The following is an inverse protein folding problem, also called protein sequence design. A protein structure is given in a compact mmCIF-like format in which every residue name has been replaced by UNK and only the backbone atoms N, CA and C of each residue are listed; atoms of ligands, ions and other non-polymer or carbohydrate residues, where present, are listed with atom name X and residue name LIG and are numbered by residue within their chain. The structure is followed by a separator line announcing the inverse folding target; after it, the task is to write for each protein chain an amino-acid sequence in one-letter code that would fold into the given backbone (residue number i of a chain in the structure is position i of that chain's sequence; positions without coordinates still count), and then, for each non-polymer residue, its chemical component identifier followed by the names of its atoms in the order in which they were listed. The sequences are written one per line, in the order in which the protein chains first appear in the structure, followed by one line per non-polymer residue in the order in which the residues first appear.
data_IF_007992865522
#
_entry.id   IF_007992865522
#
_cell.length_a   1.000
_cell.length_b   1.000
_cell.length_c   1.000
_cell.angle_alpha   90.00
_cell.angle_beta   90.00
_cell.angle_gamma   90.00
#
_symmetry.space_group_name_H-M   'P 1'
#
loop_
_entity.id
_entity.type
_entity.pdbx_description
1 polymer ?
#
# COMPACT_ATOMS: atom_id res chain seq x y z
N UNK A 1 -7.04 -9.04 11.66
CA UNK A 1 -6.33 -8.17 11.29
C UNK A 1 -5.99 -6.59 11.52
N UNK A 2 -4.81 -6.22 12.00
CA UNK A 2 -4.93 -4.62 12.23
C UNK A 2 -4.01 -3.98 11.18
N UNK A 3 -4.42 -2.66 11.00
CA UNK A 3 -3.66 -1.80 9.74
C UNK A 3 -4.68 -1.51 8.90
N UNK A 4 -4.58 -0.88 8.02
CA UNK A 4 -4.76 0.14 7.20
C UNK A 4 -6.26 -0.24 5.95
N UNK A 5 -6.42 -1.50 6.47
CA UNK A 5 -7.96 -2.17 5.60
C UNK A 5 -8.51 -2.60 6.77
N UNK A 6 -8.38 -2.46 8.36
CA UNK A 6 -9.04 -2.89 9.29
C UNK A 6 -10.53 -2.26 9.39
N UNK A 7 -11.35 -2.84 9.79
CA UNK A 7 -12.57 -2.75 10.05
C UNK A 7 -13.48 -2.98 8.95
N UNK A 8 -14.95 -3.12 8.84
CA UNK A 8 -15.97 -3.49 8.74
C UNK A 8 -17.56 -3.64 9.39
N UNK A 9 -18.34 -3.75 8.43
CA UNK A 9 -19.53 -3.68 9.13
C UNK A 9 -20.36 -4.99 8.91
N UNK A 10 -19.73 -6.56 8.81
CA UNK A 10 -20.22 -7.86 8.32
C UNK A 10 -20.77 -8.24 9.25
N UNK A 11 -22.12 -8.60 9.26
CA UNK A 11 -23.12 -9.38 10.40
C UNK A 11 -22.68 -10.74 10.36
N UNK A 12 -22.56 -11.49 9.28
CA UNK A 12 -21.99 -12.89 9.23
C UNK A 12 -20.79 -13.37 9.01
N UNK A 13 -20.82 -14.62 9.19
CA UNK A 13 -18.73 -15.17 8.44
C UNK A 13 -18.67 -14.91 7.15
N UNK A 14 -20.04 -15.00 6.23
CA UNK A 14 -20.39 -15.27 4.83
C UNK A 14 -20.00 -13.91 4.16
N UNK A 15 -20.48 -12.77 4.70
CA UNK A 15 -20.22 -11.52 4.14
C UNK A 15 -18.32 -11.04 4.91
N UNK A 16 -18.19 -11.18 6.09
CA UNK A 16 -16.14 -11.27 6.22
C UNK A 16 -15.82 -12.11 5.24
N UNK A 17 -16.04 -13.28 4.71
CA UNK A 17 -15.44 -13.63 3.99
C UNK A 17 -15.44 -13.28 2.58
N UNK A 18 -16.34 -12.47 1.90
CA UNK A 18 -16.03 -11.70 0.89
C UNK A 18 -15.16 -10.13 1.66
N UNK A 19 -15.56 -9.80 2.20
CA UNK A 19 -14.53 -8.88 2.84
C UNK A 19 -13.41 -9.13 2.67
N UNK A 20 -12.50 -10.42 3.13
CA UNK A 20 -11.33 -10.87 3.01
C UNK A 20 -10.94 -10.96 1.58
N UNK A 21 -11.94 -11.70 0.61
CA UNK A 21 -11.63 -11.71 -0.57
C UNK A 21 -11.33 -10.60 -1.28
N UNK A 22 -11.93 -9.35 -0.81
CA UNK A 22 -11.89 -8.49 -1.49
C UNK A 22 -10.40 -7.48 -1.26
N UNK A 23 -10.19 -8.03 0.21
CA UNK A 23 -8.87 -7.14 0.52
C UNK A 23 -7.50 -8.44 -0.17
N UNK A 24 -8.09 -9.62 -0.45
CA UNK A 24 -6.58 -10.28 -1.12
C UNK A 24 -6.48 -9.72 -2.85
N UNK A 25 -7.88 -9.67 -2.92
CA UNK A 25 -7.55 -9.25 -4.58
C UNK A 25 -6.98 -7.44 -4.71
N UNK A 26 -6.79 -7.03 -3.52
CA UNK A 26 -6.16 -5.11 -3.34
C UNK A 26 -4.62 -5.88 -3.33
N UNK A 27 -4.67 -7.03 -2.39
CA UNK A 27 -2.88 -7.45 -2.01
C UNK A 27 -2.68 -8.35 -3.44
N UNK A 28 -3.21 -8.97 -4.73
CA UNK A 28 -2.99 -9.77 -5.67
C UNK A 28 -2.36 -8.16 -6.34
N UNK A 29 -3.09 -6.71 -5.99
CA UNK A 29 -2.37 -6.19 -7.44
C UNK A 29 -1.22 -5.65 -6.47
N UNK A 30 -1.10 -5.03 -5.40
CA UNK A 30 -0.01 -4.95 -5.26
C UNK A 30 1.16 -6.04 -5.29
N UNK A 31 1.09 -7.27 -5.07
CA UNK A 31 2.02 -8.10 -5.68
C UNK A 31 2.38 -8.06 -7.39
N UNK A 32 1.34 -8.33 -7.87
CA UNK A 32 1.55 -7.65 -9.44
C UNK A 32 2.39 -6.49 -9.48
N UNK A 33 2.83 -5.07 -9.51
CA UNK A 33 2.80 -4.33 -8.96
C UNK A 33 4.61 -4.72 -8.63
N UNK A 34 4.93 -5.37 -7.75
CA UNK A 34 6.00 -5.58 -7.02
C UNK A 34 6.68 -6.87 -8.53
N UNK A 35 6.10 -7.18 -8.95
CA UNK A 35 6.78 -7.86 -10.25
C UNK A 35 7.31 -7.01 -11.20
N UNK A 36 6.09 -6.39 -11.19
CA UNK A 36 6.62 -5.05 -12.42
C UNK A 36 7.94 -4.45 -11.95
N UNK A 37 7.67 -4.14 -11.15
CA UNK A 37 9.33 -3.30 -10.23
C UNK A 37 10.36 -3.78 -10.79
N UNK A 38 10.89 -5.22 -10.25
CA UNK A 38 11.73 -6.26 -10.32
C UNK A 38 11.61 -5.92 -12.16
N UNK A 39 11.02 -6.37 -12.77
CA UNK A 39 10.92 -6.78 -14.08
C UNK A 39 11.54 -5.46 -14.62
N UNK A 40 10.85 -3.76 -14.58
CA UNK A 40 11.95 -3.11 -14.85
C UNK A 40 13.56 -2.75 -14.11
N UNK A 41 13.67 -2.95 -13.26
CA UNK A 41 14.47 -3.27 -12.79
C UNK A 41 16.05 -3.79 -13.91
N UNK A 42 15.39 -5.30 -14.36
CA UNK A 42 15.98 -5.81 -14.59
C UNK A 42 16.43 -5.53 -16.25
N UNK A 43 15.15 -5.08 -17.01
CA UNK A 43 14.73 -4.30 -18.19
C UNK A 43 16.21 -3.14 -18.06
N UNK A 44 15.68 -2.39 -17.25
CA UNK A 44 17.40 -1.34 -17.59
C UNK A 44 18.66 -1.75 -17.58
N UNK A 45 18.71 -2.94 -16.87
CA UNK A 45 20.38 -3.10 -16.82
C UNK A 45 20.29 -4.11 -18.09
N UNK A 46 19.93 -4.47 -19.10
CA UNK A 46 19.25 -5.77 -20.10
C UNK A 46 19.74 -3.91 -21.23
N UNK A 47 19.02 -3.25 -21.39
CA UNK A 47 19.02 -1.84 -22.71
C UNK A 47 20.05 -0.83 -22.25
N UNK A 48 20.21 -0.39 -21.41
CA UNK A 48 20.76 0.76 -20.71
C UNK A 48 22.50 0.57 -20.30
N UNK A 49 22.86 -0.26 -20.71
CA UNK A 49 24.39 -0.74 -20.42
C UNK A 49 25.52 0.23 -20.17
N UNK A 50 25.13 1.04 -18.57
CA UNK A 50 25.87 2.16 -18.26
C UNK A 50 25.81 1.84 -16.71
N UNK A 51 27.02 2.47 -15.81
CA UNK A 51 27.43 2.35 -14.76
C UNK A 51 25.93 2.50 -13.84
N UNK A 52 25.21 3.38 -14.35
CA UNK A 52 23.89 3.70 -14.13
C UNK A 52 22.84 2.77 -13.67
N UNK A 53 23.15 1.91 -14.82
CA UNK A 53 21.84 0.91 -14.72
C UNK A 53 22.21 -0.44 -13.98
N UNK A 54 23.44 -0.44 -13.16
CA UNK A 54 23.53 -1.49 -12.14
C UNK A 54 22.89 -0.75 -11.24
N UNK A 55 22.95 1.10 -10.73
CA UNK A 55 22.25 1.07 -9.07
C UNK A 55 21.07 0.83 -9.50
N UNK A 56 20.75 1.64 -11.12
CA UNK A 56 18.96 1.18 -11.02
C UNK A 56 18.19 -0.30 -10.59
N UNK A 57 19.54 -0.99 -11.07
CA UNK A 57 18.51 -2.70 -11.16
C UNK A 57 18.57 -2.86 -9.76
N UNK A 58 19.21 -2.91 -9.00
CA UNK A 58 19.56 -2.94 -7.65
C UNK A 58 18.20 -2.20 -6.80
N UNK A 59 18.46 -0.77 -6.87
CA UNK A 59 17.09 -0.19 -6.00
C UNK A 59 15.95 -0.46 -6.66
N UNK A 60 15.46 -1.07 -8.24
CA UNK A 60 14.40 -1.48 -8.50
C UNK A 60 14.00 -2.74 -8.04
N UNK A 61 14.89 -3.74 -7.92
CA UNK A 61 14.79 -5.09 -7.62
C UNK A 61 14.36 -5.49 -5.72
N UNK A 62 14.99 -4.55 -5.28
CA UNK A 62 15.25 -4.28 -3.63
C UNK A 62 13.74 -4.65 -3.56
N UNK A 63 13.03 -2.78 -4.07
CA UNK A 63 11.69 -2.59 -3.77
C UNK A 63 11.16 -3.18 -4.09
N UNK A 64 11.26 -3.78 -5.17
CA UNK A 64 10.08 -5.09 -5.95
C UNK A 64 10.16 -6.16 -5.22
N UNK A 65 11.19 -6.85 -4.68
CA UNK A 65 11.49 -7.83 -4.16
C UNK A 65 10.62 -7.66 -2.52
N UNK A 66 10.67 -6.75 -1.64
CA UNK A 66 10.41 -6.46 -0.43
C UNK A 66 8.92 -6.49 -0.35
N UNK A 67 8.15 -5.83 -1.41
CA UNK A 67 6.68 -5.68 -1.78
C UNK A 67 6.08 -6.67 -2.47
N UNK A 68 6.65 -7.67 -2.64
CA UNK A 68 6.30 -9.05 -2.92
C UNK A 68 6.36 -9.97 -1.74
N UNK A 69 7.24 -10.37 -1.38
CA UNK A 69 7.66 -10.69 0.08
C UNK A 69 6.04 -10.33 0.85
N UNK A 70 5.94 -9.14 1.25
CA UNK A 70 5.22 -8.57 2.34
C UNK A 70 3.75 -9.03 1.80
N UNK A 71 3.57 -8.79 0.31
CA UNK A 71 1.92 -9.26 -0.32
C UNK A 71 1.99 -10.57 -0.07
N UNK A 72 2.99 -11.46 -0.52
CA UNK A 72 2.42 -12.77 -0.11
C UNK A 72 2.51 -13.31 1.30
N UNK A 73 3.35 -12.70 2.49
CA UNK A 73 2.81 -13.12 3.25
C UNK A 73 1.50 -12.77 3.99
N UNK A 74 1.23 -11.28 3.45
CA UNK A 74 -0.67 -10.77 3.89
C UNK A 74 -1.44 -12.02 2.93
N UNK A 75 -1.44 -12.09 1.64
CA UNK A 75 -2.20 -13.04 1.16
C UNK A 75 -2.28 -14.50 1.95
N UNK A 76 -0.95 -14.92 2.37
CA UNK A 76 -0.92 -16.03 2.69
C UNK A 76 -1.84 -16.46 3.97
N UNK A 77 -1.46 -15.39 4.84
CA UNK A 77 -2.06 -15.28 6.06
C UNK A 77 -4.31 -14.92 5.91
N UNK A 78 -4.18 -14.38 5.13
CA UNK A 78 -5.77 -14.38 4.69
C UNK A 78 -5.86 -15.05 3.87
N UNK A 79 -5.60 -16.07 3.44
CA UNK A 79 -6.20 -18.05 2.89
C UNK A 79 -5.87 -18.74 4.49
N UNK A 80 -4.95 -18.64 4.90
CA UNK A 80 -5.40 -19.38 6.33
C UNK A 80 -6.58 -18.89 6.82
N UNK A 81 -6.87 -17.77 7.36
CA UNK A 81 -7.88 -16.85 7.98
C UNK A 81 -9.06 -17.66 7.02
N UNK A 82 -9.49 -17.61 5.73
CA UNK A 82 -10.48 -18.10 5.16
C UNK A 82 -10.74 -19.69 5.66
N UNK A 83 -9.32 -20.04 5.45
CA UNK A 83 -9.95 -21.79 5.83
C UNK A 83 -10.76 -21.85 7.16
N UNK A 84 -10.35 -21.34 8.27
CA UNK A 84 -10.42 -21.66 9.51
C UNK A 84 -11.73 -20.55 10.28
N UNK A 85 -13.18 -21.34 10.52
CA UNK A 85 -14.05 -20.43 10.72
C UNK A 85 -14.37 -19.69 12.29
N UNK A 86 -13.17 -20.33 12.83
CA UNK A 86 -12.82 -20.48 14.18
C UNK A 86 -12.66 -19.25 14.11
N UNK A 87 -10.91 -18.79 13.63
CA UNK A 87 -9.99 -17.90 13.46
C UNK A 87 -10.69 -16.08 12.26
N UNK A 88 -11.43 -16.62 11.59
CA UNK A 88 -12.84 -16.19 10.87
C UNK A 88 -13.75 -15.48 11.78
N UNK A 89 -14.55 -15.79 12.62
CA UNK A 89 -15.20 -15.44 13.61
C UNK A 89 -14.29 -14.58 14.99
N UNK A 90 -13.81 -14.76 14.98
CA UNK A 90 -12.51 -14.10 16.19
C UNK A 90 -11.61 -12.71 15.48
N UNK A 91 -11.69 -13.09 14.36
CA UNK A 91 -11.22 -11.69 13.29
C UNK A 91 -12.37 -11.14 13.28
N UNK A 92 -13.72 -11.40 12.30
CA UNK A 92 -14.64 -10.53 12.48
C UNK A 92 -15.08 -9.95 13.65
N UNK A 93 -15.29 -10.46 14.88
CA UNK A 93 -15.58 -9.92 15.95
C UNK A 93 -14.67 -8.66 16.43
N UNK A 94 -12.85 -8.70 16.16
CA UNK A 94 -12.26 -7.70 16.20
C UNK A 94 -12.28 -6.83 15.65
N UNK A 95 -13.03 -7.02 14.15
CA UNK A 95 -12.94 -6.19 13.39
C UNK A 95 -14.23 -5.00 12.96
N UNK A 96 -15.02 -5.50 14.26
CA UNK A 96 -16.36 -4.60 14.26
C UNK A 96 -15.78 -3.56 15.31
N UNK A 97 -15.37 -3.86 16.40
CA UNK A 97 -14.75 -3.09 17.27
C UNK A 97 -14.59 -1.51 16.88
N UNK A 98 -15.35 -0.39 17.12
CA UNK A 98 -15.31 0.67 16.86
C UNK A 98 -13.59 1.47 17.17
N UNK A 99 -13.11 0.94 18.39
CA UNK A 99 -11.71 1.27 19.06
C UNK A 99 -10.95 0.66 17.81
N UNK A 100 -11.02 -0.68 17.02
CA UNK A 100 -9.97 -0.79 16.00
C UNK A 100 -10.12 -0.26 14.94
N UNK A 101 -11.19 0.37 14.53
CA UNK A 101 -11.87 1.17 13.36
C UNK A 101 -10.88 2.78 13.74
N UNK A 102 -10.98 3.62 14.93
CA UNK A 102 -10.02 4.95 15.24
C UNK A 102 -9.02 4.46 15.64
N UNK A 103 -8.21 3.51 16.42
CA UNK A 103 -6.76 3.36 15.99
C UNK A 103 -6.27 3.33 14.47
N UNK A 104 -7.04 2.33 13.47
CA UNK A 104 -6.63 2.09 12.09
C UNK A 104 -6.53 4.04 11.65
N UNK A 105 -7.98 4.45 12.08
CA UNK A 105 -7.68 6.18 11.13
C UNK A 105 -6.88 6.73 11.54
N UNK A 106 -6.27 7.04 12.98
CA UNK A 106 -5.16 7.65 13.67
C UNK A 106 -3.59 6.76 13.29
N UNK A 107 -3.43 6.03 12.94
CA UNK A 107 -2.52 5.15 12.45
C UNK A 107 -2.29 5.60 10.73
N UNK A 108 -3.47 5.84 10.37
CA UNK A 108 -3.58 6.10 8.59
C UNK A 108 -3.18 7.29 8.48
N UNK A 109 -3.75 8.32 9.44
CA UNK A 109 -3.16 9.62 9.05
C UNK A 109 -1.60 10.06 9.68
N UNK A 110 -1.58 9.77 10.52
CA UNK A 110 0.13 9.96 11.30
C UNK A 110 1.12 8.68 9.87
N UNK A 111 0.89 7.75 9.41
CA UNK A 111 1.38 7.78 8.22
C UNK A 111 1.29 8.49 7.22
N UNK A 112 0.40 8.68 6.90
CA UNK A 112 -0.14 9.73 5.70
C UNK A 112 1.14 11.18 5.64
N UNK A 113 0.89 11.50 6.84
CA UNK A 113 1.46 13.11 7.42
C UNK A 113 2.92 12.58 6.92
N UNK A 114 3.49 11.56 7.85
CA UNK A 114 5.25 10.97 7.50
C UNK A 114 5.45 10.98 6.22
N UNK A 115 4.54 10.12 5.13
CA UNK A 115 4.90 10.10 4.20
C UNK A 115 5.17 11.06 2.87
N UNK A 116 3.58 11.83 3.34
CA UNK A 116 4.17 13.57 2.67
C UNK A 116 5.56 14.18 3.19
N UNK A 117 6.05 13.75 4.43
CA UNK A 117 7.30 14.87 5.08
C UNK A 117 8.18 14.26 4.49
N UNK A 118 8.33 12.93 4.22
CA UNK A 118 9.71 12.03 3.95
C UNK A 118 9.84 12.42 1.63
N UNK A 119 8.64 12.10 1.49
CA UNK A 119 8.28 12.80 -0.01
C UNK A 119 8.82 13.92 -0.22
N UNK A 120 8.84 15.25 0.54
CA UNK A 120 9.05 16.08 0.37
C UNK A 120 10.50 16.41 0.76
N UNK A 121 11.21 16.11 1.56
CA UNK A 121 12.86 15.90 2.11
C UNK A 121 13.27 15.09 1.04
N UNK A 122 12.84 13.96 0.36
CA UNK A 122 13.59 13.57 -0.64
C UNK A 122 13.26 14.14 -1.77
N UNK A 123 12.34 14.74 -2.37
CA UNK A 123 12.58 15.86 -3.30
C UNK A 123 13.48 17.05 -3.29
N UNK A 124 13.52 17.59 -2.07
CA UNK A 124 14.76 18.44 -1.90
C UNK A 124 16.07 18.15 -1.98
N UNK A 125 16.05 16.85 -1.61
CA UNK A 125 17.67 16.03 -1.30
C UNK A 125 17.65 16.06 -2.98
N UNK A 126 17.23 15.12 -3.66
CA UNK A 126 17.02 13.95 -4.78
C UNK A 126 17.06 15.59 -5.68
N UNK A 127 16.33 16.68 -5.52
CA UNK A 127 16.46 17.98 -6.77
C UNK A 127 17.86 18.46 -6.98
N UNK A 128 18.91 18.46 -5.66
CA UNK A 128 19.86 19.39 -5.77
C UNK A 128 21.31 18.07 -6.74
N UNK A 129 20.50 17.13 -7.20
CA UNK A 129 21.29 15.96 -8.42
C UNK A 129 20.62 16.44 -9.16
N UNK A 130 19.56 15.75 -9.47
CA UNK A 130 18.32 15.93 -10.54
C UNK A 130 16.71 16.92 -10.50
N UNK A 131 16.97 17.74 -11.14
CA UNK A 131 15.68 18.46 -11.24
C UNK A 131 14.38 17.76 -11.69
N UNK A 132 14.61 16.59 -12.35
CA UNK A 132 13.37 15.88 -13.04
C UNK A 132 12.98 15.45 -11.53
N UNK A 133 13.81 14.67 -10.92
CA UNK A 133 13.67 13.66 -9.62
C UNK A 133 12.85 14.58 -9.02
N UNK A 134 13.25 15.85 -8.73
CA UNK A 134 12.39 17.09 -7.98
C UNK A 134 10.70 17.21 -8.26
N UNK A 135 10.88 17.38 -9.83
CA UNK A 135 8.87 17.58 -10.08
C UNK A 135 8.53 16.35 -9.74
N UNK A 136 8.94 15.00 -10.42
CA UNK A 136 8.29 13.99 -9.65
C UNK A 136 7.90 13.37 -8.39
N UNK A 137 9.36 13.91 -7.61
CA UNK A 137 8.46 13.55 -6.37
C UNK A 137 7.81 14.64 -5.36
N UNK A 138 7.64 16.29 -5.91
CA UNK A 138 6.84 16.58 -5.82
C UNK A 138 5.21 17.08 -6.27
N UNK A 139 5.11 15.94 -7.52
CA UNK A 139 3.79 15.97 -8.09
C UNK A 139 3.11 15.16 -7.07
N UNK A 140 3.58 13.94 -6.42
CA UNK A 140 2.99 13.04 -5.63
C UNK A 140 2.45 13.26 -4.42
N UNK A 141 2.74 14.06 -4.15
CA UNK A 141 2.09 14.92 -2.61
C UNK A 141 0.87 16.05 -3.16
N UNK A 142 1.13 16.32 -4.65
CA UNK A 142 -0.01 17.51 -5.02
C UNK A 142 -0.73 16.16 -5.19
N UNK A 143 -0.58 15.58 -6.08
CA UNK A 143 -1.91 14.16 -6.40
C UNK A 143 -2.98 14.40 -5.31
N UNK A 144 -1.69 13.68 -4.10
CA UNK A 144 -2.34 12.66 -3.04
C UNK A 144 -3.53 13.76 -1.98
N UNK A 145 -3.07 15.40 -2.28
CA UNK A 145 -3.80 16.25 -1.86
C UNK A 145 -5.40 16.11 -2.38
N UNK A 146 -4.60 15.97 -3.74
CA UNK A 146 -6.25 16.34 -4.42
C UNK A 146 -7.00 15.22 -4.70
N UNK A 147 -6.27 13.90 -4.76
CA UNK A 147 -7.20 12.81 -4.06
C UNK A 147 -7.82 12.82 -3.22
N UNK A 148 -7.16 13.23 -2.07
CA UNK A 148 -7.74 13.77 -0.66
C UNK A 148 -8.68 14.31 -0.57
N UNK A 149 -9.04 15.56 -1.11
CA UNK A 149 -9.85 16.82 -1.70
C UNK A 149 -10.96 15.92 -2.20
N UNK A 150 -10.66 15.49 -3.25
CA UNK A 150 -12.27 15.03 -4.01
C UNK A 150 -12.94 13.53 -3.39
N UNK A 151 -11.82 12.97 -2.55
CA UNK A 151 -12.29 11.56 -1.70
C UNK A 151 -13.31 12.45 -0.73
N UNK A 152 -12.47 13.63 0.07
CA UNK A 152 -13.21 14.05 1.17
C UNK A 152 -15.05 14.56 0.69
N UNK A 153 -14.38 15.46 -0.37
CA UNK A 153 -15.65 16.06 -1.18
C UNK A 153 -17.47 14.88 -0.94
N UNK A 154 -16.85 13.60 -1.55
CA UNK A 154 -17.60 12.56 -2.41
C UNK A 154 -18.11 12.51 -0.91
N UNK A 155 -17.31 12.02 0.18
CA UNK A 155 -17.47 10.90 1.10
C UNK A 155 -18.52 11.79 2.40
N UNK A 156 -17.96 13.44 2.14
CA UNK A 156 -18.55 14.27 3.43
C UNK A 156 -19.99 14.34 2.53
N UNK A 157 -20.87 14.43 1.44
CA UNK A 157 -21.89 14.33 0.60
C UNK A 157 -22.71 13.12 0.36
N UNK A 158 -22.25 12.17 1.32
CA UNK A 158 -23.05 10.43 1.33
C UNK A 158 -22.75 10.31 2.92
N UNK A 159 -22.37 10.65 3.46
CA UNK A 159 -22.28 10.50 4.71
C UNK A 159 -23.46 11.80 5.74
#
# INVERSE_FOLDING_TARGET
MKGILAGNTAKTNEEYKNVIKYRMKIIVVLLIIGIITVAVGFGAELYMKTSASENIHEVFSAAGIDLIIISSILWIKNRLLLNDEIKLKKSRLNNTDERIHEIGNKSFKLAAIVMLIVSYATALIGGLFDPLLAQVLLFIPCIFLIAYVIAFKYYNNKM
#
